data_IF_679179886105
#
_entry.id   IF_679179886105
#
_cell.length_a   1.000
_cell.length_b   1.000
_cell.length_c   1.000
_cell.angle_alpha   90.00
_cell.angle_beta   90.00
_cell.angle_gamma   90.00
#
_symmetry.space_group_name_H-M   'P 1'
#
loop_
_entity.id
_entity.type
_entity.pdbx_description
1 polymer ?
#
# COMPACT_ATOMS: atom_id res chain seq x y z
N UNK A 1 23.20 -20.12 76.74
CA UNK A 1 24.44 -19.61 76.34
C UNK A 1 24.53 -20.59 75.34
N UNK A 2 25.22 -19.71 74.30
CA UNK A 2 25.97 -20.18 72.52
C UNK A 2 25.14 -21.13 72.02
N UNK A 3 24.79 -20.89 70.58
CA UNK A 3 26.17 -20.06 69.21
C UNK A 3 25.47 -19.44 68.30
N UNK A 4 25.62 -18.30 68.28
CA UNK A 4 25.40 -18.25 66.90
C UNK A 4 26.29 -19.07 65.64
N UNK A 5 25.16 -19.10 64.36
CA UNK A 5 25.69 -19.58 63.37
C UNK A 5 25.15 -18.55 62.16
N UNK A 6 26.17 -17.64 61.86
CA UNK A 6 26.63 -17.06 60.40
C UNK A 6 26.46 -17.31 59.14
N UNK A 7 25.42 -17.33 58.76
CA UNK A 7 25.20 -17.78 57.32
C UNK A 7 25.68 -16.65 56.42
N UNK A 8 26.80 -16.56 55.76
CA UNK A 8 27.29 -15.92 54.67
C UNK A 8 26.60 -16.23 53.58
N UNK A 9 25.78 -15.47 52.89
CA UNK A 9 24.81 -15.49 51.40
C UNK A 9 26.10 -14.76 50.96
N UNK A 10 26.79 -15.26 49.52
CA UNK A 10 27.83 -14.87 48.42
C UNK A 10 26.65 -14.44 47.82
N UNK A 11 26.34 -13.49 47.19
CA UNK A 11 25.48 -12.58 46.64
C UNK A 11 26.20 -12.87 44.87
N UNK A 12 26.41 -14.00 44.30
CA UNK A 12 27.27 -14.03 43.23
C UNK A 12 25.96 -13.49 41.98
N UNK A 13 26.37 -12.19 42.00
CA UNK A 13 25.87 -11.43 40.75
C UNK A 13 25.96 -11.49 39.48
N UNK A 14 25.05 -12.70 39.29
CA UNK A 14 24.65 -12.97 37.65
C UNK A 14 24.35 -11.21 37.29
N UNK A 15 25.35 -10.68 36.30
CA UNK A 15 24.80 -9.61 35.56
C UNK A 15 24.16 -9.87 34.65
N UNK A 16 22.75 -9.60 34.83
CA UNK A 16 21.64 -9.77 33.41
C UNK A 16 22.21 -8.78 32.32
N UNK A 17 22.48 -9.11 31.42
CA UNK A 17 22.65 -8.04 30.56
C UNK A 17 21.96 -7.50 29.92
N UNK A 18 21.80 -6.12 30.38
CA UNK A 18 21.26 -4.81 30.03
C UNK A 18 20.30 -4.72 28.75
N UNK A 19 19.48 -4.37 28.54
CA UNK A 19 18.70 -4.39 27.17
C UNK A 19 19.89 -4.31 25.98
N UNK A 20 20.02 -4.79 24.37
CA UNK A 20 21.00 -4.63 23.92
C UNK A 20 20.82 -3.31 23.41
N UNK A 21 21.77 -2.38 23.63
CA UNK A 21 21.86 -1.20 23.35
C UNK A 21 21.38 -1.02 21.80
N UNK A 22 20.96 0.31 22.03
CA UNK A 22 20.02 1.39 21.33
C UNK A 22 20.38 0.97 19.60
N UNK A 23 20.24 0.25 18.65
CA UNK A 23 20.51 -0.18 17.65
C UNK A 23 21.06 0.87 16.79
N UNK A 24 22.22 0.39 16.58
CA UNK A 24 23.06 1.85 15.48
C UNK A 24 22.26 2.18 14.37
N UNK A 25 21.34 3.80 14.04
CA UNK A 25 20.96 3.83 12.97
C UNK A 25 21.35 2.73 11.64
N UNK A 26 20.00 2.09 10.95
CA UNK A 26 20.04 1.36 10.29
C UNK A 26 20.00 1.98 9.03
N UNK A 27 21.50 1.61 8.00
CA UNK A 27 21.84 3.12 6.93
C UNK A 27 21.42 2.67 5.81
N UNK A 28 19.96 3.00 5.40
CA UNK A 28 18.87 2.24 4.78
C UNK A 28 19.44 3.38 3.14
N UNK A 29 20.12 4.03 3.40
CA UNK A 29 20.34 5.54 2.44
C UNK A 29 21.49 4.21 1.57
N UNK A 30 22.62 3.51 2.42
CA UNK A 30 23.31 2.46 1.15
C UNK A 30 22.25 1.18 0.43
N UNK A 31 20.93 1.66 0.64
CA UNK A 31 20.19 0.78 -0.64
C UNK A 31 19.89 1.29 -1.46
N UNK A 32 19.43 2.61 -1.24
CA UNK A 32 19.07 3.43 -2.26
C UNK A 32 19.22 3.11 -3.67
N UNK A 33 18.27 2.97 -4.52
CA UNK A 33 18.23 2.75 -5.73
C UNK A 33 19.52 1.29 -6.15
N UNK A 34 19.36 0.58 -5.45
CA UNK A 34 20.15 -0.82 -5.55
C UNK A 34 19.06 -1.72 -6.32
N UNK A 35 19.26 -2.28 -7.31
CA UNK A 35 19.10 -3.48 -7.76
C UNK A 35 19.43 -4.58 -6.71
N UNK A 36 18.32 -5.17 -5.71
CA UNK A 36 18.59 -5.91 -4.85
C UNK A 36 18.75 -7.63 -5.41
N UNK A 37 18.18 -8.13 -6.81
CA UNK A 37 18.14 -8.89 -7.06
C UNK A 37 20.11 -9.23 -7.83
N UNK A 38 20.58 -8.10 -7.65
CA UNK A 38 21.99 -8.31 -7.90
C UNK A 38 22.83 -8.66 -6.12
N UNK A 39 22.06 -8.24 -5.44
CA UNK A 39 22.67 -8.14 -4.06
C UNK A 39 23.33 -9.52 -3.52
N UNK A 40 24.22 -10.04 -2.94
CA UNK A 40 24.43 -11.09 -2.48
C UNK A 40 23.68 -11.40 -1.01
N UNK A 41 23.65 -12.46 -0.66
CA UNK A 41 22.96 -12.63 0.77
C UNK A 41 23.61 -12.12 1.90
N UNK A 42 25.39 -11.99 1.65
CA UNK A 42 25.75 -11.38 3.16
C UNK A 42 25.50 -9.74 3.02
N UNK A 43 24.98 -9.13 1.72
CA UNK A 43 24.94 -7.84 1.55
C UNK A 43 23.32 -7.96 1.53
N UNK A 44 22.43 -8.77 1.88
CA UNK A 44 20.92 -8.43 1.94
C UNK A 44 20.52 -8.84 3.65
N UNK A 45 21.71 -9.53 4.25
CA UNK A 45 21.25 -9.90 5.49
C UNK A 45 21.22 -8.80 6.52
N UNK A 46 21.72 -7.54 6.63
CA UNK A 46 21.76 -6.29 7.65
C UNK A 46 19.99 -5.97 7.29
N UNK A 47 19.86 -5.88 5.87
CA UNK A 47 18.37 -5.42 5.12
C UNK A 47 17.24 -6.32 5.74
N UNK A 48 17.61 -7.50 5.87
CA UNK A 48 16.67 -8.35 6.43
C UNK A 48 16.91 -8.63 8.04
N UNK A 49 17.54 -8.38 8.63
CA UNK A 49 17.69 -8.43 10.25
C UNK A 49 16.41 -6.63 10.51
N UNK A 50 17.06 -5.99 9.62
CA UNK A 50 16.42 -4.45 9.48
C UNK A 50 14.89 -4.38 9.92
N UNK A 51 14.39 -5.22 8.27
CA UNK A 51 12.76 -5.31 8.03
C UNK A 51 12.09 -6.40 9.21
N UNK A 52 12.55 -7.49 9.78
CA UNK A 52 12.18 -8.38 11.07
C UNK A 52 12.01 -7.58 12.21
N UNK A 53 13.22 -6.44 12.52
CA UNK A 53 13.30 -5.58 13.58
C UNK A 53 12.28 -4.74 13.89
N UNK A 54 11.37 -4.07 12.34
CA UNK A 54 10.85 -3.10 12.08
C UNK A 54 9.17 -3.62 11.63
N UNK A 55 9.41 -5.32 11.95
CA UNK A 55 7.91 -5.86 11.84
C UNK A 55 7.51 -5.91 10.89
N UNK A 56 8.10 -5.47 9.46
CA UNK A 56 7.29 -5.35 8.49
C UNK A 56 7.01 -6.82 7.62
N UNK A 57 5.27 -6.95 7.78
CA UNK A 57 5.31 -8.17 7.10
C UNK A 57 4.93 -9.20 8.49
N UNK A 58 5.07 -9.11 9.75
CA UNK A 58 4.35 -9.55 10.62
C UNK A 58 3.48 -9.43 11.56
N UNK A 59 2.77 -8.34 11.25
CA UNK A 59 2.09 -7.74 12.80
C UNK A 59 0.52 -7.30 11.86
N UNK A 60 0.50 -7.17 10.43
CA UNK A 60 -0.29 -6.80 9.40
C UNK A 60 -0.72 -7.82 8.48
N UNK A 61 0.00 -8.59 7.96
CA UNK A 61 -0.61 -9.85 7.24
C UNK A 61 0.09 -10.79 7.08
N UNK A 62 0.44 -11.99 8.21
CA UNK A 62 1.32 -12.64 7.91
C UNK A 62 2.21 -13.71 6.63
N UNK A 63 0.80 -13.07 5.70
CA UNK A 63 1.05 -13.57 4.13
C UNK A 63 2.24 -12.91 3.37
N UNK A 64 2.45 -11.40 4.08
CA UNK A 64 3.20 -10.45 3.78
C UNK A 64 4.91 -10.14 4.32
N UNK A 65 5.25 -11.93 4.53
CA UNK A 65 6.50 -12.18 5.14
C UNK A 65 7.93 -11.97 4.64
N UNK A 66 7.64 -10.24 4.65
CA UNK A 66 9.22 -9.69 3.75
C UNK A 66 10.26 -9.95 4.38
N UNK A 67 10.45 -10.13 5.66
CA UNK A 67 11.96 -10.41 6.07
C UNK A 67 12.21 -11.43 5.74
N UNK A 68 11.34 -12.82 5.91
CA UNK A 68 12.16 -14.27 5.93
C UNK A 68 12.02 -14.72 4.02
N UNK A 69 11.21 -13.99 3.44
CA UNK A 69 11.42 -14.24 1.77
C UNK A 69 12.77 -13.33 1.09
N UNK A 70 13.74 -12.14 1.41
CA UNK A 70 14.40 -11.82 0.80
C UNK A 70 15.38 -12.54 0.56
N UNK A 71 15.61 -12.59 -0.85
CA UNK A 71 16.39 -13.95 -1.59
C UNK A 71 15.64 -14.81 -2.30
N UNK A 72 14.22 -14.94 -1.46
CA UNK A 72 13.42 -15.98 -2.55
C UNK A 72 13.27 -15.18 -4.48
N UNK A 73 12.98 -16.45 -4.91
CA UNK A 73 13.50 -16.04 -6.71
C UNK A 73 12.19 -15.47 -7.43
N UNK A 74 11.46 -14.52 -6.44
CA UNK A 74 9.82 -13.61 -6.73
C UNK A 74 10.13 -12.32 -5.68
N UNK A 75 9.80 -10.94 -6.81
CA UNK A 75 9.16 -9.89 -6.51
C UNK A 75 10.32 -8.43 -6.93
N UNK A 76 9.55 -7.67 -7.12
CA UNK A 76 10.13 -6.39 -7.42
C UNK A 76 10.40 -5.44 -6.04
N UNK A 77 11.18 -5.23 -5.73
CA UNK A 77 11.26 -3.89 -4.68
C UNK A 77 11.86 -3.04 -4.75
N UNK A 78 11.77 -1.74 -4.30
CA UNK A 78 12.61 -0.68 -4.83
C UNK A 78 12.64 0.52 -3.42
N UNK A 79 13.73 0.95 -2.94
CA UNK A 79 14.09 2.04 -1.88
C UNK A 79 14.05 2.99 -2.54
N UNK A 80 13.53 4.50 -2.42
CA UNK A 80 14.03 5.74 -2.94
C UNK A 80 13.88 6.57 -1.35
N UNK A 81 15.22 6.97 -1.72
CA UNK A 81 14.86 8.22 -0.92
C UNK A 81 13.85 9.31 -1.83
N UNK A 82 12.64 9.48 -0.66
CA UNK A 82 11.37 10.01 -1.34
C UNK A 82 11.59 11.20 -0.99
N UNK A 83 12.52 12.42 0.31
CA UNK A 83 12.78 13.57 -0.10
C UNK A 83 14.12 14.32 -0.80
N UNK A 84 14.49 13.53 -1.37
CA UNK A 84 16.15 13.54 -1.72
C UNK A 84 17.20 14.15 -0.50
N UNK A 85 16.80 14.68 0.63
CA UNK A 85 17.63 15.08 1.25
C UNK A 85 18.48 13.58 2.56
N UNK A 86 17.24 12.94 2.04
CA UNK A 86 17.83 11.47 3.55
C UNK A 86 16.82 11.92 4.35
N UNK A 87 15.63 12.38 4.56
CA UNK A 87 15.17 12.98 5.63
C UNK A 87 13.60 11.49 5.70
N UNK A 88 13.41 11.27 4.66
CA UNK A 88 12.72 9.92 3.98
C UNK A 88 12.62 9.03 2.83
N UNK A 89 12.62 7.67 3.71
CA UNK A 89 12.84 6.67 2.95
C UNK A 89 11.58 6.01 2.45
N UNK A 90 11.52 5.77 1.08
CA UNK A 90 9.97 5.13 0.68
C UNK A 90 10.49 3.52 0.22
N UNK A 91 10.29 2.11 0.85
CA UNK A 91 9.84 1.09 0.36
C UNK A 91 8.99 0.48 -0.40
N UNK A 92 8.87 0.25 -1.68
CA UNK A 92 8.05 -0.49 -2.08
C UNK A 92 8.22 -1.88 -2.64
N UNK A 93 7.19 -3.10 -1.71
CA UNK A 93 8.13 -4.10 -2.50
C UNK A 93 6.07 -4.82 -3.17
N UNK A 94 6.12 -6.04 -3.71
CA UNK A 94 5.19 -7.29 -4.16
C UNK A 94 5.41 -8.21 -3.96
N UNK A 95 4.47 -9.02 -3.54
CA UNK A 95 4.84 -10.68 -3.15
C UNK A 95 3.69 -11.63 -3.88
N UNK A 96 4.88 -12.17 -5.11
CA UNK A 96 3.74 -13.19 -6.02
C UNK A 96 2.75 -14.39 -4.96
N UNK A 97 1.80 -14.30 -5.09
CA UNK A 97 0.53 -15.09 -4.39
C UNK A 97 0.54 -16.31 -5.11
N UNK A 98 1.18 -17.49 -4.42
CA UNK A 98 1.25 -19.22 -4.90
C UNK A 98 -0.35 -19.76 -4.91
N UNK A 99 -1.01 -19.55 -4.16
CA UNK A 99 -2.20 -20.23 -3.88
C UNK A 99 -3.67 -19.72 -4.48
N UNK A 100 -4.15 -20.94 -5.05
CA UNK A 100 -5.45 -20.26 -5.59
C UNK A 100 -6.38 -21.46 -4.77
N UNK A 101 -7.09 -20.35 -4.08
CA UNK A 101 -7.55 -18.98 -4.15
C UNK A 101 -6.80 -17.88 -3.61
N UNK A 102 -5.87 -16.80 -4.10
CA UNK A 102 -5.18 -16.14 -3.35
C UNK A 102 -4.87 -14.93 -3.81
N UNK A 103 -4.48 -13.66 -3.38
CA UNK A 103 -3.82 -13.08 -4.34
C UNK A 103 -2.66 -12.56 -3.82
N UNK A 104 -2.38 -12.21 -4.31
CA UNK A 104 -0.53 -11.26 -4.98
C UNK A 104 -0.72 -10.29 -3.71
N UNK A 105 0.52 -9.74 -3.43
CA UNK A 105 0.26 -9.29 -1.83
C UNK A 105 1.41 -7.68 -2.28
N UNK A 106 1.44 -6.58 -1.87
CA UNK A 106 1.96 -5.47 -2.18
C UNK A 106 2.12 -4.62 -0.55
N UNK A 107 3.27 -3.72 -0.52
CA UNK A 107 3.44 -2.97 0.36
C UNK A 107 3.96 -2.12 0.46
N UNK A 108 4.15 -0.91 1.04
CA UNK A 108 4.88 0.56 0.91
C UNK A 108 4.96 0.82 2.41
N UNK A 109 6.17 1.05 2.72
CA UNK A 109 6.59 1.22 4.01
C UNK A 109 7.52 2.84 4.05
N UNK A 110 7.48 3.92 4.67
CA UNK A 110 8.16 4.91 5.00
C UNK A 110 8.91 4.46 6.43
N UNK A 111 9.86 5.00 6.20
CA UNK A 111 11.02 5.60 7.03
C UNK A 111 11.54 6.72 6.91
N UNK A 112 11.84 7.15 8.52
CA UNK A 112 12.26 8.87 8.78
C UNK A 112 13.94 8.36 8.78
N UNK A 113 14.84 9.63 8.66
CA UNK A 113 16.16 9.52 8.70
C UNK A 113 16.91 8.36 9.82
N UNK A 114 16.39 7.94 11.06
CA UNK A 114 16.83 7.36 11.76
C UNK A 114 16.38 5.59 11.53
N UNK A 115 15.17 5.59 10.33
CA UNK A 115 14.86 4.23 10.25
C UNK A 115 13.41 3.68 10.74
N UNK A 116 12.95 4.34 12.01
CA UNK A 116 11.77 4.66 11.91
C UNK A 116 10.22 4.50 10.93
N UNK A 117 9.35 3.55 11.28
CA UNK A 117 8.24 3.19 10.52
C UNK A 117 7.49 4.52 10.27
N UNK A 118 7.35 5.70 9.93
CA UNK A 118 6.64 6.55 10.08
C UNK A 118 5.12 6.36 9.55
N UNK A 119 4.75 5.34 8.18
CA UNK A 119 3.92 5.49 7.78
C UNK A 119 3.63 3.84 6.69
N UNK A 120 2.90 3.09 6.68
CA UNK A 120 2.60 1.86 5.75
C UNK A 120 1.50 1.64 6.03
N UNK A 121 1.47 0.92 4.28
CA UNK A 121 0.32 0.27 3.50
C UNK A 121 0.65 -1.13 3.37
N UNK A 122 -0.10 -2.34 3.72
CA UNK A 122 -0.27 -3.51 3.20
C UNK A 122 -1.33 -3.73 2.17
N UNK A 123 -1.41 -4.09 0.86
CA UNK A 123 -2.58 -4.37 0.04
C UNK A 123 -2.54 -5.47 -0.81
N UNK A 124 -3.66 -5.99 -1.45
CA UNK A 124 -3.71 -6.60 -2.85
C UNK A 124 -3.24 -6.23 -4.29
N UNK A 125 -2.57 -6.96 -4.94
CA UNK A 125 -2.21 -6.67 -5.56
C UNK A 125 -2.89 -7.53 -7.47
N UNK A 126 -4.07 -7.72 -6.73
CA UNK A 126 -5.56 -8.29 -7.44
C UNK A 126 -5.39 -9.90 -7.48
N UNK A 127 -6.34 -10.30 -7.91
CA UNK A 127 -6.27 -11.84 -8.35
C UNK A 127 -5.60 -11.91 -9.89
N UNK A 128 -4.72 -12.91 -9.12
CA UNK A 128 -3.40 -13.21 -10.45
C UNK A 128 -2.96 -12.27 -11.27
N UNK A 129 -2.88 -11.54 -10.66
CA UNK A 129 -1.95 -10.29 -10.92
C UNK A 129 -0.78 -9.90 -10.66
N UNK A 130 0.28 -9.83 -11.08
CA UNK A 130 1.80 -9.83 -10.63
C UNK A 130 2.59 -8.76 -11.04
N UNK A 131 2.93 -7.97 -9.99
CA UNK A 131 3.32 -6.41 -10.60
C UNK A 131 4.82 -7.34 -11.27
N UNK A 132 5.51 -6.74 -12.26
CA UNK A 132 6.97 -6.99 -12.65
C UNK A 132 7.64 -5.86 -12.59
N UNK A 133 7.51 -5.08 -12.47
CA UNK A 133 8.06 -3.76 -11.46
C UNK A 133 7.49 -2.85 -10.51
N UNK A 134 8.60 -2.16 -10.02
CA UNK A 134 7.86 -0.84 -9.06
C UNK A 134 8.74 -0.06 -9.08
N UNK A 135 8.34 1.09 -9.85
CA UNK A 135 9.83 2.54 -10.35
C UNK A 135 8.65 3.58 -9.66
N UNK A 136 9.34 4.84 -9.81
CA UNK A 136 8.97 6.09 -9.30
C UNK A 136 9.01 6.91 -10.41
N UNK A 137 8.01 8.14 -10.66
CA UNK A 137 7.34 8.43 -11.92
C UNK A 137 7.22 9.61 -11.43
N UNK A 138 8.19 10.71 -12.03
CA UNK A 138 7.32 12.46 -11.98
C UNK A 138 6.02 12.50 -13.06
N UNK A 139 4.78 12.87 -12.15
CA UNK A 139 3.69 13.24 -12.86
C UNK A 139 3.35 14.61 -12.51
N UNK A 140 3.54 15.03 -14.08
CA UNK A 140 3.01 16.69 -14.05
C UNK A 140 1.22 17.07 -13.65
N UNK A 141 1.54 17.98 -12.43
CA UNK A 141 0.16 18.41 -11.53
C UNK A 141 0.40 17.17 -10.62
N UNK A 142 0.41 16.10 -10.43
CA UNK A 142 0.65 15.07 -9.18
C UNK A 142 1.73 15.33 -8.23
N UNK A 143 3.00 15.15 -8.78
CA UNK A 143 4.55 14.86 -8.54
C UNK A 143 4.86 13.95 -8.63
N UNK A 144 5.47 13.08 -7.76
CA UNK A 144 5.75 11.73 -7.66
C UNK A 144 5.24 10.85 -7.38
N UNK A 145 5.00 10.06 -7.80
CA UNK A 145 4.40 8.59 -7.72
C UNK A 145 5.00 7.11 -7.85
N UNK A 146 4.70 5.86 -7.24
CA UNK A 146 5.16 4.54 -7.05
C UNK A 146 4.55 4.22 -8.17
N UNK A 147 5.12 3.56 -9.47
CA UNK A 147 4.21 3.13 -10.68
C UNK A 147 4.61 1.01 -10.15
N UNK A 148 3.61 0.66 -9.92
CA UNK A 148 3.63 -0.81 -9.88
C UNK A 148 3.32 -1.61 -11.19
N UNK A 149 3.90 -1.67 -12.18
CA UNK A 149 3.31 -2.18 -13.88
C UNK A 149 3.31 -4.16 -13.42
N UNK A 150 2.34 -4.39 -14.16
CA UNK A 150 1.73 -6.01 -13.70
C UNK A 150 1.49 -6.30 -15.40
N UNK A 151 1.48 -7.58 -14.50
CA UNK A 151 1.08 -8.92 -16.06
C UNK A 151 0.13 -9.44 -15.42
N UNK A 152 -1.28 -9.79 -16.16
CA UNK A 152 -2.18 -10.88 -15.37
C UNK A 152 -1.08 -12.42 -15.16
N UNK A 153 -1.57 -13.42 -14.68
CA UNK A 153 -1.37 -14.55 -14.61
C UNK A 153 -2.05 -15.82 -14.56
N UNK A 154 -2.85 -16.72 -15.50
CA UNK A 154 -3.52 -17.67 -15.49
C UNK A 154 -4.64 -17.10 -15.50
N UNK A 155 -5.66 -16.32 -16.08
CA UNK A 155 -7.15 -15.92 -15.82
C UNK A 155 -6.67 -14.42 -14.60
N UNK A 156 -5.79 -13.71 -14.62
CA UNK A 156 -5.95 -12.32 -14.41
C UNK A 156 -6.54 -11.72 -14.84
N UNK A 157 -6.55 -10.69 -14.17
CA UNK A 157 -6.89 -8.70 -15.05
C UNK A 157 -5.98 -8.96 -16.08
N UNK A 158 -6.98 -9.40 -17.67
CA UNK A 158 -5.75 -8.85 -18.45
C UNK A 158 -5.86 -7.32 -19.02
N UNK A 159 -7.40 -6.63 -18.59
CA UNK A 159 -6.90 -5.14 -18.35
C UNK A 159 -6.75 -3.80 -17.74
N UNK A 160 -5.52 -4.96 -16.59
CA UNK A 160 -4.87 -3.88 -15.74
C UNK A 160 -3.42 -4.13 -16.15
N UNK A 161 -2.48 -3.33 -16.73
CA UNK A 161 -1.45 -2.93 -17.13
C UNK A 161 -0.39 -2.21 -15.66
N UNK A 162 -1.20 -1.71 -15.22
CA UNK A 162 -0.52 -1.30 -14.01
C UNK A 162 -1.24 -0.50 -12.98
N UNK A 163 -0.65 -0.07 -11.66
CA UNK A 163 -1.82 0.93 -10.95
C UNK A 163 -0.59 1.90 -9.97
N UNK A 164 -1.26 2.81 -9.67
CA UNK A 164 -0.27 4.07 -8.99
C UNK A 164 -0.66 4.40 -7.77
N UNK A 165 0.62 4.32 -6.86
CA UNK A 165 0.35 5.18 -5.74
C UNK A 165 1.35 6.33 -5.40
N UNK A 166 0.16 7.41 -5.13
CA UNK A 166 0.64 8.65 -4.04
C UNK A 166 0.81 8.45 -2.81
N UNK A 167 1.60 9.70 -2.34
CA UNK A 167 1.56 10.05 -1.22
C UNK A 167 0.95 11.13 -0.48
N UNK A 168 0.31 10.79 0.58
CA UNK A 168 -0.62 12.09 0.91
C UNK A 168 0.25 11.75 2.64
N UNK A 169 0.98 12.71 2.46
CA UNK A 169 1.91 12.99 3.72
C UNK A 169 3.01 11.79 4.13
N UNK A 170 2.76 11.19 5.30
CA UNK A 170 2.64 9.84 5.71
C UNK A 170 2.05 8.60 5.03
N UNK A 171 0.94 8.90 4.60
CA UNK A 171 0.00 7.39 4.10
C UNK A 171 -0.03 7.47 2.65
N UNK A 172 0.17 6.07 1.96
CA UNK A 172 0.34 5.76 0.76
C UNK A 172 -0.91 5.76 0.28
N UNK A 173 -1.44 6.29 -0.83
CA UNK A 173 -2.58 6.13 -1.33
C UNK A 173 -3.19 5.72 -2.72
N UNK A 174 -4.26 4.70 -3.14
CA UNK A 174 -3.79 4.45 -4.64
C UNK A 174 -4.68 5.86 -5.52
N UNK A 175 -4.01 5.80 -6.66
CA UNK A 175 -4.81 6.74 -7.16
C UNK A 175 -5.22 7.12 -9.14
N UNK A 176 -4.70 5.88 -9.32
CA UNK A 176 -4.87 5.44 -10.64
C UNK A 176 -4.58 3.81 -11.01
N UNK A 177 -5.71 3.29 -11.27
CA UNK A 177 -5.51 1.56 -11.94
C UNK A 177 -5.23 2.43 -13.30
N UNK A 178 -4.52 2.09 -14.69
CA UNK A 178 -3.99 2.47 -16.09
C UNK A 178 -4.39 0.73 -16.59
N UNK A 179 -4.79 0.64 -18.09
CA UNK A 179 -4.87 -0.80 -18.45
C UNK A 179 -3.76 -0.37 -19.60
N UNK A 180 -3.44 -1.49 -20.63
CA UNK A 180 -2.42 -1.40 -21.66
C UNK A 180 -2.35 -0.39 -22.61
N UNK A 181 -3.35 0.34 -22.93
CA UNK A 181 -3.27 1.93 -23.83
C UNK A 181 -3.16 2.93 -22.24
N UNK A 182 -2.94 2.96 -21.09
CA UNK A 182 -2.77 4.58 -19.95
C UNK A 182 -3.87 4.62 -20.39
N UNK A 183 -5.17 3.88 -20.38
CA UNK A 183 -6.60 4.60 -19.65
C UNK A 183 -7.19 4.00 -18.32
N UNK A 184 -7.34 5.33 -17.45
CA UNK A 184 -8.09 4.93 -16.64
C UNK A 184 -9.22 3.83 -16.62
N UNK A 185 -9.01 2.56 -15.32
CA UNK A 185 -9.95 1.63 -15.27
C UNK A 185 -10.38 1.88 -13.86
N UNK A 186 -11.16 1.09 -13.49
CA UNK A 186 -11.97 0.76 -11.96
C UNK A 186 -11.22 -0.23 -11.45
N UNK A 187 -10.90 0.17 -9.86
CA UNK A 187 -11.19 -0.90 -9.33
C UNK A 187 -11.81 -1.61 -8.52
N UNK A 188 -11.82 -3.03 -8.00
CA UNK A 188 -12.61 -3.72 -7.49
C UNK A 188 -13.27 -4.18 -6.35
N UNK A 189 -14.02 -3.56 -5.62
CA UNK A 189 -14.12 -3.03 -4.33
C UNK A 189 -14.75 -4.43 -3.98
N UNK A 190 -16.01 -4.45 -4.81
CA UNK A 190 -16.88 -5.78 -4.09
C UNK A 190 -16.32 -7.26 -3.50
N UNK A 191 -15.02 -7.56 -4.73
CA UNK A 191 -14.06 -8.82 -4.35
C UNK A 191 -12.82 -8.46 -3.77
N UNK A 192 -12.78 -8.82 -2.81
CA UNK A 192 -11.58 -8.39 -1.87
C UNK A 192 -9.57 -9.25 -2.65
N UNK A 193 -10.21 -10.26 -3.06
CA UNK A 193 -9.03 -10.83 -4.27
C UNK A 193 -8.42 -10.09 -5.09
N UNK A 194 -9.80 -8.88 -6.10
CA UNK A 194 -9.47 -8.69 -7.33
C UNK A 194 -8.99 -7.15 -6.75
N UNK A 195 -9.31 -6.38 -5.56
CA UNK A 195 -9.10 -5.21 -5.12
C UNK A 195 -7.69 -5.29 -5.43
N UNK A 196 -7.14 -3.96 -5.93
CA UNK A 196 -5.84 -3.26 -6.03
C UNK A 196 -5.34 -2.10 -4.76
N UNK A 197 -4.35 -2.23 -4.85
CA UNK A 197 -3.69 -0.92 -3.90
C UNK A 197 -4.27 -0.84 -2.29
N UNK A 198 -3.17 0.61 -1.71
CA UNK A 198 -3.96 0.92 -0.59
C UNK A 198 -5.42 1.31 -0.18
N UNK A 199 -5.56 0.74 0.83
CA UNK A 199 -7.37 1.08 1.66
C UNK A 199 -7.13 2.66 1.27
N UNK A 200 -8.75 2.64 0.59
CA UNK A 200 -9.49 4.15 0.87
C UNK A 200 -9.85 4.40 2.50
N UNK A 201 -9.57 5.40 2.89
CA UNK A 201 -10.21 6.11 4.01
C UNK A 201 -11.57 6.57 3.68
N UNK A 202 -12.71 5.86 4.00
CA UNK A 202 -14.26 6.97 3.37
C UNK A 202 -14.42 8.17 4.15
N UNK A 203 -13.75 7.95 5.29
CA UNK A 203 -14.45 8.93 6.44
C UNK A 203 -14.50 10.31 6.11
N UNK A 204 -13.80 11.11 5.12
CA UNK A 204 -13.69 12.24 4.74
C UNK A 204 -13.39 12.54 2.57
N UNK A 205 -14.01 11.33 2.45
CA UNK A 205 -13.94 11.49 1.14
C UNK A 205 -14.78 12.37 0.43
N UNK A 206 -15.35 13.30 0.78
CA UNK A 206 -16.18 14.44 0.17
C UNK A 206 -15.22 15.73 0.31
N UNK A 207 -14.60 15.96 1.41
CA UNK A 207 -13.57 16.59 1.51
C UNK A 207 -12.29 16.62 1.19
N UNK A 208 -11.71 15.22 0.37
CA UNK A 208 -10.97 14.82 -0.26
C UNK A 208 -11.31 15.49 -1.97
N UNK A 209 -12.23 15.70 -2.45
CA UNK A 209 -12.80 15.85 -3.43
C UNK A 209 -12.39 17.42 -3.82
N UNK A 210 -12.83 18.34 -2.73
CA UNK A 210 -12.48 19.53 -2.45
C UNK A 210 -10.92 20.23 -2.23
N UNK A 211 -10.07 19.05 -1.90
CA UNK A 211 -8.78 19.37 -1.86
C UNK A 211 -7.94 19.82 -2.84
N UNK A 212 -6.89 21.04 -2.62
CA UNK A 212 -6.21 21.57 -3.47
C UNK A 212 -4.88 20.28 -3.54
N UNK A 213 -4.76 19.15 -2.60
CA UNK A 213 -3.87 18.24 -3.15
C UNK A 213 -4.64 17.05 -4.13
N UNK A 214 -3.57 17.45 -5.24
CA UNK A 214 -4.42 15.96 -6.83
C UNK A 214 -4.46 14.81 -6.19
N UNK A 215 -3.17 14.36 -5.59
CA UNK A 215 -3.28 12.74 -4.61
C UNK A 215 -4.55 12.84 -3.97
N UNK A 216 -5.37 13.87 -3.15
CA UNK A 216 -6.63 13.37 -2.09
C UNK A 216 -7.73 13.38 -3.47
N UNK A 217 -7.87 14.31 -4.19
CA UNK A 217 -8.82 14.16 -5.45
C UNK A 217 -8.51 13.09 -5.99
N UNK A 218 -7.51 12.53 -6.58
CA UNK A 218 -7.30 10.86 -7.71
C UNK A 218 -8.03 10.06 -7.10
N UNK A 219 -7.24 10.16 -5.20
CA UNK A 219 -7.72 8.84 -4.68
C UNK A 219 -9.34 9.00 -4.66
N UNK A 220 -9.92 9.77 -3.89
CA UNK A 220 -11.35 10.09 -4.41
C UNK A 220 -12.07 9.57 -5.20
N UNK A 221 -11.64 10.25 -6.22
CA UNK A 221 -12.29 9.95 -7.62
C UNK A 221 -12.02 8.58 -8.05
N UNK A 222 -10.73 7.94 -7.58
CA UNK A 222 -10.58 6.66 -7.79
C UNK A 222 -11.34 5.68 -7.14
N UNK A 223 -11.99 5.91 -5.99
CA UNK A 223 -13.14 5.55 -4.97
C UNK A 223 -14.09 4.83 -5.81
N UNK A 224 -14.86 7.00 -6.43
CA UNK A 224 -16.37 6.87 -6.98
C UNK A 224 -16.29 6.04 -8.22
N UNK A 225 -14.99 5.80 -9.02
CA UNK A 225 -15.03 5.32 -9.88
C UNK A 225 -15.06 3.91 -9.93
N UNK A 226 -14.77 3.25 -8.92
CA UNK A 226 -14.80 1.64 -8.42
C UNK A 226 -15.69 1.05 -8.54
N UNK A 227 -15.80 -0.48 -8.80
CA UNK A 227 -17.07 -1.10 -8.89
C UNK A 227 -16.95 -1.47 -7.31
N UNK A 228 -18.73 -1.05 -6.58
CA UNK A 228 -19.03 -0.98 -5.60
C UNK A 228 -19.75 -2.30 -4.96
N UNK A 229 -19.88 -3.13 -3.98
CA UNK A 229 -21.16 -4.18 -3.73
C UNK A 229 -22.59 -3.48 -4.02
N UNK A 230 -23.29 -4.72 -4.65
CA UNK A 230 -24.69 -4.20 -4.06
C UNK A 230 -24.88 -4.94 -2.74
N UNK A 231 -26.04 -4.13 -2.35
CA UNK A 231 -26.47 -5.09 -0.58
C UNK A 231 -27.44 -6.20 -1.31
N UNK A 232 -26.56 -7.18 -0.73
CA UNK A 232 -27.31 -8.06 -1.26
C UNK A 232 -28.50 -8.75 -0.07
N UNK A 233 -29.70 -8.76 0.03
CA UNK A 233 -30.23 -8.96 0.87
C UNK A 233 -30.12 -10.22 1.71
N UNK A 234 -29.64 -11.13 1.23
CA UNK A 234 -29.45 -12.78 1.57
C UNK A 234 -28.22 -13.04 2.14
N UNK A 235 -27.28 -11.53 2.03
CA UNK A 235 -26.00 -11.83 2.72
C UNK A 235 -24.52 -12.92 2.49
N UNK A 236 -24.76 -13.07 0.96
CA UNK A 236 -23.60 -13.85 0.69
C UNK A 236 -23.04 -12.63 -0.35
N UNK A 237 -22.67 -11.88 0.58
CA UNK A 237 -21.48 -11.04 -0.02
C UNK A 237 -20.05 -11.65 0.44
N UNK A 238 -19.19 -12.54 -0.47
CA UNK A 238 -17.77 -12.89 -0.06
C UNK A 238 -16.75 -12.20 0.53
N UNK A 239 -16.73 -11.66 1.37
CA UNK A 239 -15.74 -10.70 1.47
C UNK A 239 -15.02 -9.81 0.87
N UNK A 240 -15.20 -8.54 0.50
CA UNK A 240 -14.71 -7.90 -0.23
C UNK A 240 -14.89 -6.48 0.62
N UNK A 241 -15.97 -5.76 -0.19
CA UNK A 241 -16.31 -4.38 0.34
C UNK A 241 -16.89 -4.51 1.83
N UNK A 242 -16.76 -3.56 3.15
CA UNK A 242 -17.48 -3.60 3.90
C UNK A 242 -19.51 -2.58 3.21
N UNK A 243 -20.27 -3.57 4.15
CA UNK A 243 -21.37 -3.04 3.97
C UNK A 243 -21.46 -1.58 4.03
N UNK A 244 -20.78 -1.17 5.52
CA UNK A 244 -21.02 0.34 5.47
C UNK A 244 -20.62 1.15 4.34
N UNK A 245 -19.10 0.56 3.53
CA UNK A 245 -18.41 1.47 3.07
C UNK A 245 -19.24 1.51 1.44
N UNK A 246 -19.86 0.31 1.20
CA UNK A 246 -21.13 0.46 -0.43
C UNK A 246 -22.45 0.98 -0.27
N UNK A 247 -22.57 1.02 1.03
CA UNK A 247 -23.70 1.93 1.28
C UNK A 247 -23.56 3.50 1.37
N UNK A 248 -22.42 4.09 2.01
CA UNK A 248 -21.58 4.78 1.90
C UNK A 248 -21.14 5.51 0.45
N UNK A 249 -20.75 5.07 -0.30
CA UNK A 249 -20.83 5.30 -1.74
C UNK A 249 -22.05 5.05 -2.30
N UNK A 250 -22.80 4.57 -2.31
CA UNK A 250 -24.27 4.55 -2.84
C UNK A 250 -25.16 5.77 -2.45
N UNK A 251 -25.09 6.01 -0.56
CA UNK A 251 -25.43 7.49 -0.48
C UNK A 251 -24.72 9.06 -0.84
N UNK A 252 -23.33 8.72 -1.11
CA UNK A 252 -22.75 9.81 -1.48
C UNK A 252 -23.12 9.99 -3.27
N UNK A 253 -22.35 8.80 -3.81
CA UNK A 253 -22.72 9.23 -5.32
C UNK A 253 -24.17 9.57 -5.40
N UNK A 254 -25.10 9.23 -4.53
CA UNK A 254 -26.35 10.09 -4.78
C UNK A 254 -26.67 10.90 -4.70
N UNK A 255 -26.08 11.83 -3.96
CA UNK A 255 -26.10 13.02 -3.64
C UNK A 255 -25.75 13.99 -5.03
N UNK A 256 -26.71 15.39 -5.10
CA UNK A 256 -26.72 16.47 -6.28
C UNK A 256 -25.35 17.05 -6.04
N UNK A 257 -24.72 17.35 -4.61
CA UNK A 257 -23.96 17.95 -5.23
C UNK A 257 -22.26 17.84 -5.35
N UNK A 258 -22.00 16.10 -5.06
CA UNK A 258 -21.23 14.97 -5.71
C UNK A 258 -20.85 14.85 -6.51
N UNK A 259 -22.56 15.13 -7.51
CA UNK A 259 -22.11 14.98 -9.14
C UNK A 259 -21.92 16.43 -9.65
N UNK A 260 -22.21 17.55 -8.81
CA UNK A 260 -21.81 18.56 -9.52
C UNK A 260 -20.14 18.90 -9.18
N UNK A 261 -19.68 18.20 -8.20
CA UNK A 261 -18.07 18.41 -7.94
C UNK A 261 -17.48 17.37 -8.79
N UNK A 262 -17.38 15.95 -9.31
CA UNK A 262 -17.07 15.55 -9.86
C UNK A 262 -17.17 15.70 -11.33
N UNK A 263 -18.21 16.52 -11.55
CA UNK A 263 -18.89 17.18 -13.11
C UNK A 263 -17.46 18.05 -13.30
N UNK A 264 -17.35 19.13 -12.32
CA UNK A 264 -16.31 20.10 -12.18
C UNK A 264 -15.22 19.84 -12.88
N UNK A 265 -14.81 18.35 -11.91
CA UNK A 265 -13.18 18.19 -11.96
C UNK A 265 -13.28 17.47 -13.29
N UNK A 266 -14.80 17.11 -14.50
CA UNK A 266 -13.91 16.64 -15.99
C UNK A 266 -13.53 17.86 -16.71
N UNK A 267 -12.96 18.99 -15.97
CA UNK A 267 -12.74 20.22 -16.76
C UNK A 267 -11.59 20.18 -16.22
N UNK A 268 -10.71 19.65 -15.07
CA UNK A 268 -9.72 19.37 -14.82
C UNK A 268 -8.49 20.07 -16.00
N UNK A 269 -7.48 21.09 -15.56
CA UNK A 269 -6.04 21.30 -16.43
C UNK A 269 -5.22 19.54 -16.22
N UNK A 270 -5.84 18.97 -15.12
CA UNK A 270 -4.58 17.98 -15.18
C UNK A 270 -5.42 16.32 -15.37
N UNK A 271 -4.97 16.21 -16.50
CA UNK A 271 -5.29 15.04 -17.26
C UNK A 271 -5.98 13.84 -16.35
N UNK A 272 -4.94 13.44 -15.52
CA UNK A 272 -4.91 11.91 -14.44
C UNK A 272 -6.65 12.42 -13.75
N UNK A 273 -6.53 13.92 -13.17
CA UNK A 273 -8.07 14.42 -12.62
C UNK A 273 -9.40 14.10 -13.20
N UNK A 274 -8.64 14.28 -14.54
CA UNK A 274 -9.91 14.94 -15.63
C UNK A 274 -10.32 13.31 -15.88
N UNK A 275 -9.19 12.52 -16.46
CA UNK A 275 -9.82 11.26 -16.26
C UNK A 275 -10.47 10.22 -15.96
N UNK A 276 -10.48 10.19 -14.43
CA UNK A 276 -10.63 9.47 -13.12
C UNK A 276 -11.95 10.28 -13.36
N UNK A 277 -12.43 11.54 -12.87
CA UNK A 277 -13.79 12.20 -13.52
C UNK A 277 -14.74 11.70 -13.87
N UNK A 278 -14.00 11.98 -15.36
CA UNK A 278 -14.80 10.44 -16.13
C UNK A 278 -15.53 9.66 -16.07
N UNK A 279 -14.54 8.74 -15.77
CA UNK A 279 -14.83 7.39 -15.47
C UNK A 279 -15.64 7.17 -14.13
N UNK A 280 -15.55 7.95 -13.24
CA UNK A 280 -16.55 8.33 -12.29
C UNK A 280 -17.83 8.56 -12.30
N UNK A 281 -17.96 9.52 -13.43
CA UNK A 281 -19.78 9.77 -14.15
C UNK A 281 -19.68 8.88 -14.60
N UNK A 282 -18.87 7.63 -15.31
CA UNK A 282 -19.95 6.34 -16.08
C UNK A 282 -19.98 5.41 -15.23
N UNK A 283 -19.03 5.21 -14.22
CA UNK A 283 -19.73 4.45 -13.40
C UNK A 283 -20.82 4.61 -12.65
N UNK A 284 -21.20 6.05 -12.24
CA UNK A 284 -22.04 6.47 -11.23
C UNK A 284 -23.53 5.24 -12.59
N UNK A 285 -24.26 4.59 -10.85
CA UNK A 285 -24.89 3.45 -11.39
C UNK A 285 -24.70 2.22 -11.86
N UNK A 286 -23.27 2.02 -11.79
CA UNK A 286 -23.45 0.48 -12.06
C UNK A 286 -23.89 -0.62 -10.50
N UNK A 287 -24.73 -1.49 -11.32
CA UNK A 287 -24.93 -2.17 -12.03
C UNK A 287 -26.28 -1.99 -13.07
N UNK A 288 -26.65 -1.20 -12.80
CA UNK A 288 -28.20 -0.75 -13.24
C UNK A 288 -28.00 -0.47 -14.82
N UNK A 289 -27.49 -1.07 -15.49
CA UNK A 289 -27.24 -0.88 -17.30
C UNK A 289 -27.32 -1.95 -18.01
#
# INVERSE_FOLDING_TARGET
MISFAAGLILALGIGIPGPPQVASKFPLAAFVGKDFKALTRDELEPMRRFLVSKRIGSDSDPRLDVANRLGGRYDPWALWDWGGDGSKFVLAIAQYGKVIPSQSRGGVFIFDSAGNVVGSSTFGVGWRTFPTSIETQEVAGVGKVIHFSSRPVINGREDVAGFFVGMDGSRPALIRIADKKDRVVPNVYFASNHQLGPAFDTADVIDKLKSDSPIRVLEALNWFAGMHALPDPQGWMSSGEKISDAVRYRTLAGLPETFALIFSLTHSANPWIRDAARLALEHRGWPYR
#
